data_IF_867159724086
#
_entry.id   IF_867159724086
#
_cell.length_a   1.000
_cell.length_b   1.000
_cell.length_c   1.000
_cell.angle_alpha   90.00
_cell.angle_beta   90.00
_cell.angle_gamma   90.00
#
_symmetry.space_group_name_H-M   'P 1'
#
loop_
_entity.id
_entity.type
_entity.pdbx_description
1 polymer ?
#
# COMPACT_ATOMS: atom_id res chain seq x y z
N UNK A 1 -18.31 -0.98 26.29
CA UNK A 1 -16.92 -1.21 26.99
C UNK A 1 -17.06 -3.06 27.08
N UNK A 2 -16.15 -3.46 25.60
CA UNK A 2 -14.96 -3.63 24.95
C UNK A 2 -14.72 -4.83 24.81
N UNK A 3 -13.80 -4.98 23.30
CA UNK A 3 -13.62 -6.10 23.21
C UNK A 3 -13.97 -6.01 21.63
N UNK A 4 -14.13 -5.34 20.92
CA UNK A 4 -14.01 -6.03 19.09
C UNK A 4 -12.34 -6.83 18.81
N UNK A 5 -12.88 -8.28 19.21
CA UNK A 5 -11.36 -9.05 18.77
C UNK A 5 -10.50 -8.47 17.59
N UNK A 6 -9.22 -7.63 18.12
CA UNK A 6 -8.85 -7.48 16.48
C UNK A 6 -8.34 -8.81 16.09
N UNK A 7 -8.83 -8.90 15.02
CA UNK A 7 -8.59 -9.31 13.80
C UNK A 7 -6.51 -8.70 13.36
N UNK A 8 -5.74 -9.83 14.11
CA UNK A 8 -4.82 -9.61 13.30
C UNK A 8 -4.43 -10.38 12.55
N UNK A 9 -5.02 -10.44 11.21
CA UNK A 9 -4.53 -11.30 9.81
C UNK A 9 -2.81 -10.89 9.73
N UNK A 10 -2.55 -12.20 10.20
CA UNK A 10 -0.89 -12.06 10.43
C UNK A 10 -0.24 -11.97 8.83
N UNK A 11 0.30 -10.35 8.44
CA UNK A 11 1.15 -10.35 7.24
C UNK A 11 1.67 -11.59 6.70
N UNK A 12 1.13 -12.16 5.57
CA UNK A 12 2.07 -12.51 4.83
C UNK A 12 3.62 -12.21 4.47
N UNK A 13 4.31 -12.41 5.13
CA UNK A 13 6.36 -11.54 4.61
C UNK A 13 6.71 -12.72 4.55
N UNK A 14 8.52 -12.53 3.47
CA UNK A 14 9.05 -13.44 3.52
C UNK A 14 10.37 -13.37 4.87
N UNK A 15 11.71 -13.88 5.00
CA UNK A 15 12.06 -13.73 6.19
C UNK A 15 12.65 -12.30 6.24
N UNK A 16 13.38 -11.87 5.26
CA UNK A 16 13.34 -10.19 5.26
C UNK A 16 12.71 -9.31 5.45
N UNK A 17 11.27 -9.25 5.56
CA UNK A 17 10.31 -8.39 5.51
C UNK A 17 9.37 -8.97 6.63
N UNK A 18 9.99 -9.54 7.70
CA UNK A 18 9.48 -10.07 8.77
C UNK A 18 8.71 -9.62 9.61
N UNK A 19 9.61 -8.66 9.68
CA UNK A 19 9.12 -7.50 11.00
C UNK A 19 8.05 -6.71 10.62
N UNK A 20 7.27 -6.32 9.05
CA UNK A 20 6.39 -5.95 8.84
C UNK A 20 4.64 -6.93 9.86
N UNK A 21 4.38 -6.20 10.49
CA UNK A 21 3.13 -6.42 11.52
C UNK A 21 1.83 -6.11 10.82
N UNK A 22 1.51 -5.81 9.57
CA UNK A 22 0.50 -4.96 9.27
C UNK A 22 0.39 -3.44 8.54
N UNK A 23 -0.52 -3.13 8.10
CA UNK A 23 -0.51 -1.86 6.64
C UNK A 23 -2.18 -1.80 6.31
N UNK A 24 -2.51 -0.88 6.09
CA UNK A 24 -3.86 -0.11 5.18
C UNK A 24 -3.20 1.17 3.89
N UNK A 25 -3.84 1.55 3.39
CA UNK A 25 -4.05 2.26 2.05
C UNK A 25 -4.55 3.13 2.64
N UNK A 26 -3.65 4.18 3.15
CA UNK A 26 -4.04 5.30 3.26
C UNK A 26 -4.61 6.35 2.64
N UNK A 27 -4.37 6.22 1.15
CA UNK A 27 -4.52 7.36 0.22
C UNK A 27 -4.32 6.72 -1.00
N UNK A 28 -5.47 7.44 -2.03
CA UNK A 28 -5.28 7.07 -3.42
C UNK A 28 -5.61 9.03 -3.59
N UNK A 29 -4.10 8.97 -4.80
CA UNK A 29 -4.03 10.27 -5.03
C UNK A 29 -4.34 9.89 -6.76
N UNK A 30 -5.23 10.81 -7.61
CA UNK A 30 -5.32 11.23 -8.79
C UNK A 30 -4.41 12.71 -9.48
N UNK A 31 -3.89 12.17 -9.90
CA UNK A 31 -3.12 13.34 -10.42
C UNK A 31 -3.36 14.13 -11.48
N UNK A 32 -4.00 15.04 -11.62
CA UNK A 32 -4.82 16.10 -12.93
C UNK A 32 -3.65 16.92 -13.86
N UNK A 33 -4.18 17.44 -14.73
CA UNK A 33 -3.07 18.74 -15.48
C UNK A 33 -2.96 19.72 -14.47
N UNK A 34 -4.05 20.08 -13.73
CA UNK A 34 -3.64 21.37 -12.40
C UNK A 34 -3.88 20.85 -11.26
N UNK A 35 -4.33 20.01 -10.58
CA UNK A 35 -4.17 19.25 -9.22
C UNK A 35 -4.35 17.94 -9.05
N UNK A 36 -4.18 17.48 -7.75
CA UNK A 36 -4.37 16.50 -7.52
C UNK A 36 -5.26 16.12 -6.89
N UNK A 37 -6.55 15.19 -6.72
CA UNK A 37 -7.59 14.77 -6.17
C UNK A 37 -7.25 13.53 -5.25
N UNK A 38 -7.77 13.28 -4.17
CA UNK A 38 -7.39 12.17 -3.31
C UNK A 38 -9.15 11.52 -3.75
N UNK A 39 -9.07 10.45 -3.95
CA UNK A 39 -10.02 9.43 -4.11
C UNK A 39 -10.25 9.12 -3.00
N UNK A 40 -11.76 8.43 -2.85
CA UNK A 40 -12.18 7.34 -1.45
C UNK A 40 -11.90 6.52 -1.26
N UNK A 41 -10.77 6.02 -0.03
CA UNK A 41 -10.04 4.85 0.48
C UNK A 41 -10.72 3.10 0.89
N UNK A 42 -12.00 4.19 1.51
CA UNK A 42 -13.17 3.20 2.44
C UNK A 42 -14.02 2.44 1.67
N UNK A 43 -13.83 1.96 0.17
CA UNK A 43 -14.25 1.14 -0.61
C UNK A 43 -13.45 0.61 -2.05
N UNK A 44 -14.07 0.45 -2.70
CA UNK A 44 -13.73 -0.37 -4.20
C UNK A 44 -14.35 0.53 -5.05
N UNK A 45 -15.34 1.92 -4.52
CA UNK A 45 -15.60 2.92 -5.78
C UNK A 45 -14.96 3.29 -6.84
N UNK A 46 -13.35 3.04 -6.46
CA UNK A 46 -12.07 4.00 -7.57
C UNK A 46 -11.90 3.00 -8.62
N UNK A 47 -12.65 1.66 -8.20
CA UNK A 47 -12.47 0.87 -9.74
C UNK A 47 -13.79 0.95 -10.98
N UNK A 48 -14.29 2.04 -10.62
CA UNK A 48 -15.02 2.85 -11.10
C UNK A 48 -15.19 3.93 -11.94
N UNK A 49 -14.34 4.55 -11.44
CA UNK A 49 -13.34 5.50 -12.09
C UNK A 49 -12.99 5.55 -12.69
N UNK A 50 -13.40 5.98 -14.09
CA UNK A 50 -13.11 6.14 -15.53
C UNK A 50 -11.44 7.14 -15.73
N UNK A 51 -11.02 7.54 -14.84
CA UNK A 51 -9.97 8.57 -15.00
C UNK A 51 -9.26 7.86 -13.99
N UNK A 52 -9.06 7.19 -13.21
CA UNK A 52 -8.19 6.10 -12.26
C UNK A 52 -8.49 4.73 -13.10
N UNK A 53 -8.84 4.29 -13.77
CA UNK A 53 -8.83 3.08 -14.18
C UNK A 53 -8.57 3.49 -15.70
N UNK A 54 -7.20 2.34 -16.25
CA UNK A 54 -6.98 2.19 -17.70
C UNK A 54 -7.48 1.37 -18.51
N UNK A 55 -7.54 0.10 -17.71
CA UNK A 55 -8.23 -1.02 -18.89
C UNK A 55 -8.81 -1.65 -17.40
N UNK A 56 -10.38 -2.69 -18.35
CA UNK A 56 -10.74 -3.86 -17.09
C UNK A 56 -11.34 -4.76 -17.99
N UNK A 57 -10.58 -6.14 -17.67
CA UNK A 57 -11.15 -7.56 -18.58
C UNK A 57 -11.49 -8.29 -17.29
N UNK A 58 -11.67 -9.47 -17.48
CA UNK A 58 -12.70 -10.64 -16.71
C UNK A 58 -11.73 -10.82 -15.50
N UNK A 59 -10.51 -10.67 -15.68
CA UNK A 59 -9.44 -11.50 -14.43
C UNK A 59 -9.01 -10.09 -13.46
N UNK A 60 -9.16 -8.83 -14.47
CA UNK A 60 -8.44 -7.49 -13.51
C UNK A 60 -8.57 -6.33 -14.14
N UNK A 61 -8.65 -5.29 -12.91
CA UNK A 61 -8.62 -4.05 -13.71
C UNK A 61 -7.41 -2.98 -13.08
N UNK A 62 -6.68 -3.02 -14.15
CA UNK A 62 -5.15 -1.87 -14.28
C UNK A 62 -5.56 -0.36 -14.33
N UNK A 63 -4.68 0.31 -13.66
CA UNK A 63 -5.40 1.46 -13.22
C UNK A 63 -3.78 2.53 -14.11
N UNK A 64 -4.47 3.72 -14.50
CA UNK A 64 -3.96 5.12 -15.05
C UNK A 64 -2.43 5.70 -14.37
N UNK A 65 -1.60 5.82 -15.04
CA UNK A 65 -0.32 6.34 -14.78
C UNK A 65 -0.22 7.67 -13.67
N UNK A 66 -1.47 8.14 -13.74
CA UNK A 66 -1.92 9.79 -13.39
C UNK A 66 -2.38 9.00 -11.22
N UNK A 67 -2.42 7.54 -11.41
CA UNK A 67 -2.78 7.01 -10.17
C UNK A 67 -1.86 7.11 -9.04
N UNK A 68 -1.84 7.06 -8.04
CA UNK A 68 -0.64 6.98 -6.69
C UNK A 68 -1.29 6.42 -5.62
N UNK A 69 -0.81 5.12 -5.07
CA UNK A 69 -1.42 5.10 -4.15
C UNK A 69 -0.42 4.87 -3.21
N UNK A 70 -1.06 4.96 -1.65
CA UNK A 70 -0.14 5.19 -0.89
C UNK A 70 -0.35 4.60 0.79
N UNK A 71 0.49 3.29 0.88
CA UNK A 71 0.39 2.48 1.99
C UNK A 71 1.26 2.57 2.81
N UNK A 72 0.48 2.74 4.42
CA UNK A 72 1.47 3.07 5.57
C UNK A 72 1.47 1.13 5.74
N UNK A 73 2.95 1.11 5.82
CA UNK A 73 3.28 -0.29 6.70
C UNK A 73 3.46 -0.11 8.24
N UNK A 74 3.36 -1.22 9.01
CA UNK A 74 3.31 -0.97 10.55
C UNK A 74 4.32 -1.87 10.97
N UNK A 75 5.15 -2.00 11.47
CA UNK A 75 6.28 -2.86 12.02
C UNK A 75 6.44 -3.09 13.62
N UNK A 76 6.68 -4.61 13.77
CA UNK A 76 6.16 -5.20 15.12
C UNK A 76 7.19 -4.08 16.14
N UNK A 77 8.43 -3.82 15.93
CA UNK A 77 9.41 -3.05 16.09
C UNK A 77 9.40 -1.73 15.41
N UNK A 78 10.31 -1.06 16.22
CA UNK A 78 11.14 0.37 15.59
C UNK A 78 12.63 0.25 15.07
N UNK A 79 12.00 0.05 13.85
CA UNK A 79 13.36 -0.14 12.76
C UNK A 79 14.87 1.05 12.50
N UNK A 80 15.42 0.67 12.28
CA UNK A 80 17.07 1.67 12.17
C UNK A 80 17.06 2.12 11.24
N UNK A 81 16.78 3.52 11.07
CA UNK A 81 16.54 4.54 9.50
C UNK A 81 17.98 4.29 9.08
N UNK A 82 18.11 4.45 7.69
CA UNK A 82 19.72 4.66 6.91
C UNK A 82 19.86 6.08 7.68
N UNK A 83 20.89 6.29 8.07
CA UNK A 83 21.69 7.43 8.85
C UNK A 83 21.71 8.62 7.80
N UNK A 84 22.05 8.35 6.54
CA UNK A 84 22.54 9.15 5.43
C UNK A 84 21.48 10.24 5.41
N UNK A 85 20.38 9.69 5.04
CA UNK A 85 19.38 10.53 4.57
C UNK A 85 17.94 10.63 5.33
N UNK A 86 18.29 9.83 6.45
CA UNK A 86 17.17 10.01 7.57
C UNK A 86 16.83 11.14 8.75
N UNK A 87 15.49 11.57 9.07
CA UNK A 87 15.30 12.34 9.75
C UNK A 87 15.17 12.21 11.23
N UNK A 88 15.15 10.75 11.12
CA UNK A 88 14.79 10.31 12.45
C UNK A 88 16.12 8.94 13.23
N UNK A 89 16.43 8.56 13.78
CA UNK A 89 17.31 7.49 14.00
C UNK A 89 16.55 5.49 14.13
N UNK A 90 14.79 5.47 13.94
CA UNK A 90 14.22 4.71 13.97
C UNK A 90 12.82 4.77 14.08
N UNK A 91 12.08 4.15 13.30
CA UNK A 91 11.29 3.81 12.86
C UNK A 91 9.95 2.77 13.57
N UNK A 92 8.75 2.50 13.65
CA UNK A 92 7.99 1.33 13.88
C UNK A 92 6.80 1.63 12.33
N UNK A 93 6.88 2.67 12.24
CA UNK A 93 6.11 2.64 10.49
C UNK A 93 7.02 2.94 9.22
N UNK A 94 5.99 2.38 7.99
CA UNK A 94 6.67 2.91 6.46
C UNK A 94 5.76 3.61 5.69
N UNK A 95 5.54 4.85 5.12
CA UNK A 95 4.75 5.28 4.06
C UNK A 95 5.53 4.57 2.72
N UNK A 96 4.59 3.63 2.28
CA UNK A 96 5.05 3.56 0.69
C UNK A 96 4.69 4.39 -0.50
N UNK A 97 4.87 4.31 -1.49
CA UNK A 97 4.40 5.21 -2.19
C UNK A 97 4.17 3.96 -3.95
N UNK A 98 3.35 3.96 -4.55
CA UNK A 98 3.13 2.89 -5.97
C UNK A 98 2.14 3.53 -6.75
N UNK A 99 2.99 3.51 -7.87
CA UNK A 99 2.56 3.94 -8.62
C UNK A 99 1.41 3.34 -9.58
N UNK A 100 0.19 3.66 -10.22
CA UNK A 100 -1.03 2.90 -10.70
C UNK A 100 -0.49 2.19 -11.87
N UNK A 101 0.56 2.51 -12.81
CA UNK A 101 0.77 1.57 -13.81
C UNK A 101 1.58 0.39 -13.47
N UNK A 102 1.97 0.26 -11.96
CA UNK A 102 2.37 -0.83 -11.33
C UNK A 102 1.31 -1.70 -10.64
N UNK A 103 -0.08 -1.37 -10.55
CA UNK A 103 -0.49 -1.50 -9.94
C UNK A 103 -2.41 -2.20 -10.82
N UNK A 104 -2.52 -3.22 -10.31
CA UNK A 104 -4.06 -3.91 -10.41
C UNK A 104 -4.89 -4.28 -9.16
N UNK A 105 -5.97 -4.72 -9.52
CA UNK A 105 -7.27 -5.33 -9.02
C UNK A 105 -7.30 -6.81 -9.22
N UNK A 106 -7.17 -7.90 -8.86
CA UNK A 106 -7.74 -9.18 -9.30
C UNK A 106 -8.97 -9.17 -8.62
N UNK A 107 -9.83 -9.10 -10.10
CA UNK A 107 -11.28 -9.20 -9.84
C UNK A 107 -11.88 -11.14 -8.81
N UNK A 108 -11.18 -11.89 -9.34
CA UNK A 108 -11.22 -13.24 -8.96
C UNK A 108 -10.71 -13.57 -7.65
N UNK A 109 -9.70 -12.73 -7.09
CA UNK A 109 -8.89 -13.18 -6.21
C UNK A 109 -9.90 -11.63 -5.04
N UNK A 110 -10.17 -10.63 -5.27
CA UNK A 110 -10.61 -9.22 -5.14
C UNK A 110 -9.86 -8.42 -3.99
N UNK A 111 -8.58 -8.64 -4.43
CA UNK A 111 -7.11 -8.27 -3.78
C UNK A 111 -6.32 -7.19 -5.11
N UNK A 112 -6.29 -6.51 -4.22
CA UNK A 112 -5.46 -4.93 -4.93
C UNK A 112 -4.07 -5.21 -4.69
N UNK A 113 -3.31 -5.45 -5.75
CA UNK A 113 -2.00 -5.42 -6.11
C UNK A 113 -1.17 -4.22 -6.16
N UNK A 114 -0.51 -4.10 -5.54
CA UNK A 114 0.69 -2.85 -5.74
C UNK A 114 1.85 -3.17 -5.79
N UNK A 115 2.48 -3.14 -7.04
CA UNK A 115 3.89 -3.81 -7.27
C UNK A 115 4.75 -2.17 -7.16
N UNK A 116 6.02 -2.39 -6.95
CA UNK A 116 7.27 -1.32 -7.40
C UNK A 116 6.65 -0.24 -6.42
N UNK A 117 6.22 -1.10 -4.98
CA UNK A 117 6.23 0.41 -3.91
C UNK A 117 7.67 0.57 -3.65
N UNK A 118 7.67 1.97 -3.20
CA UNK A 118 8.91 2.39 -2.45
C UNK A 118 8.73 2.83 -1.87
N UNK A 119 9.72 3.73 -0.20
CA UNK A 119 9.22 4.66 0.52
C UNK A 119 9.02 6.11 -0.21
N UNK A 120 8.23 6.15 0.80
CA UNK A 120 7.83 7.89 0.18
C UNK A 120 8.16 8.75 1.07
N UNK A 121 9.40 8.88 2.14
CA UNK A 121 9.70 9.42 3.37
C UNK A 121 11.34 9.17 2.85
N UNK A 122 12.01 10.66 3.80
CA UNK A 122 13.74 10.47 3.59
C UNK A 122 13.97 9.81 4.75
N UNK A 123 13.09 9.46 5.46
CA UNK A 123 13.59 8.32 6.91
C UNK A 123 12.87 6.92 6.21
N UNK A 124 13.79 6.31 5.68
CA UNK A 124 13.77 5.00 4.98
C UNK A 124 14.86 3.86 5.78
N UNK A 125 14.17 2.63 5.81
CA UNK A 125 14.88 1.16 6.46
C UNK A 125 15.80 0.43 5.12
N UNK A 126 16.93 -0.22 5.76
CA UNK A 126 17.50 -1.26 4.70
C UNK A 126 16.71 -2.08 4.17
N UNK A 127 16.00 -2.39 4.90
CA UNK A 127 15.41 -3.79 4.39
C UNK A 127 14.16 -3.67 3.24
N UNK A 128 13.78 -1.69 3.32
CA UNK A 128 13.33 -1.72 1.93
C UNK A 128 13.13 -0.46 1.32
N UNK A 129 14.96 -0.59 0.92
CA UNK A 129 15.69 0.55 0.26
C UNK A 129 15.10 0.05 -1.62
N UNK A 130 15.06 -1.25 -1.39
CA UNK A 130 14.48 -1.65 -2.85
C UNK A 130 13.07 -1.91 -2.98
N UNK A 131 12.37 -1.32 -4.05
CA UNK A 131 10.97 -1.84 -4.41
C UNK A 131 10.22 -3.07 -3.60
N UNK A 132 9.33 -3.05 -3.23
CA UNK A 132 8.13 -4.53 -2.77
C UNK A 132 7.02 -4.27 -3.30
N UNK A 133 6.27 -5.49 -3.82
CA UNK A 133 4.81 -5.81 -3.87
C UNK A 133 3.90 -5.60 -2.43
N UNK A 134 3.13 -5.51 -2.27
CA UNK A 134 2.05 -5.17 -1.24
C UNK A 134 0.61 -5.51 -1.65
N UNK A 135 0.21 -6.86 -1.12
CA UNK A 135 -1.20 -7.03 -1.66
C UNK A 135 -1.98 -6.62 -0.17
N UNK A 136 -3.04 -5.70 -0.73
CA UNK A 136 -4.29 -5.65 -0.06
C UNK A 136 -5.59 -6.13 -0.03
N UNK A 137 -5.98 -6.53 0.95
CA UNK A 137 -7.81 -7.04 0.81
C UNK A 137 -8.13 -5.79 1.44
N UNK A 138 -9.90 -5.83 0.66
CA UNK A 138 -11.01 -4.99 1.54
C UNK A 138 -11.75 -5.60 2.85
N UNK A 139 -11.32 -5.39 4.15
CA UNK A 139 -12.23 -5.41 5.06
C UNK A 139 -12.71 -4.53 5.61
N UNK A 140 -14.20 -4.69 5.63
CA UNK A 140 -15.48 -4.00 5.97
C UNK A 140 -15.06 -2.44 5.16
N UNK A 141 -14.56 -1.45 5.75
CA UNK A 141 -14.31 -0.23 4.99
C UNK A 141 -12.93 -0.55 4.82
N UNK A 142 -11.71 -1.04 4.83
CA UNK A 142 -10.82 -0.57 4.99
C UNK A 142 -9.65 -1.62 4.21
N UNK A 143 -8.89 -1.17 3.23
CA UNK A 143 -8.26 -1.89 2.45
C UNK A 143 -6.86 -2.34 3.48
N UNK A 144 -6.57 -3.67 3.87
CA UNK A 144 -5.30 -3.83 4.87
C UNK A 144 -4.45 -5.06 3.97
N UNK A 145 -3.45 -4.84 4.42
CA UNK A 145 -2.14 -5.46 3.92
C UNK A 145 -2.32 -6.54 4.17
N UNK A 146 -2.64 -7.96 3.51
CA UNK A 146 -2.46 -8.97 3.45
C UNK A 146 -0.87 -10.02 3.67
N UNK A 147 -0.84 -9.69 2.67
CA UNK A 147 1.00 -9.79 2.07
C UNK A 147 1.67 -8.39 1.64
N UNK A 148 3.13 -9.26 1.69
CA UNK A 148 4.63 -8.13 1.19
C UNK A 148 5.04 -9.13 0.50
N UNK A 149 6.03 -8.53 -0.37
CA UNK A 149 6.94 -9.42 -0.91
C UNK A 149 8.03 -8.92 -1.96
N UNK A 150 9.26 -9.28 -1.72
CA UNK A 150 10.32 -8.64 -2.89
C UNK A 150 9.90 -8.40 -4.84
#
# INVERSE_FOLDING_TARGET
MGKKAKHVSEVEAPPELSFVQGGTLNTILLKGPEEIQQLAVDSAAFLEDRRAVRSTNMDQVTFSKSVVFKVTLDFMEAMPCIPEIAVRETTDWMLLSCPGTHAHYSTMDQRLVLQQCTAALQSNIPELEFPITVVLRLDDDQWLVERVMR
#
